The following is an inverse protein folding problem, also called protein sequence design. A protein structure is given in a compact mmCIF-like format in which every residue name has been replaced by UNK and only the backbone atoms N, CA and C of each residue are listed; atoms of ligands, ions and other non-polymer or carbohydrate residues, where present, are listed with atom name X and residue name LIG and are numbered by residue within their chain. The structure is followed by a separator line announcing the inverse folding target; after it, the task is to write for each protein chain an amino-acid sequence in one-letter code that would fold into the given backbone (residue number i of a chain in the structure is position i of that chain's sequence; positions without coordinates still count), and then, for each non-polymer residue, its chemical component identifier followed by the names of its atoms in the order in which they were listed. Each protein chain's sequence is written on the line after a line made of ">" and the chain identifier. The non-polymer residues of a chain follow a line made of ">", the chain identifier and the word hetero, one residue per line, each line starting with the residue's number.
data_IF_120553357194
#
_entry.id   IF_120553357194
#
_cell.length_a   1.000
_cell.length_b   1.000
_cell.length_c   1.000
_cell.angle_alpha   90.00
_cell.angle_beta   90.00
_cell.angle_gamma   90.00
#
_symmetry.space_group_name_H-M   'P 1'
#
loop_
_entity.id
_entity.type
_entity.pdbx_description
1 polymer ?
#
# COMPACT_ATOMS: atom_id res chain seq x y z
N UNK A 1 -14.86 4.13 -31.53
CA UNK A 1 -14.88 3.28 -30.79
C UNK A 1 -15.26 2.12 -30.73
N UNK A 2 -14.87 0.96 -30.75
CA UNK A 2 -15.00 -0.46 -30.95
C UNK A 2 -15.23 -1.41 -30.30
N UNK A 3 -16.65 -1.09 -29.47
CA UNK A 3 -17.29 -1.66 -28.55
C UNK A 3 -17.05 -2.71 -27.65
N UNK A 4 -15.22 -2.46 -27.49
CA UNK A 4 -14.88 -2.90 -26.33
C UNK A 4 -15.67 -2.74 -24.95
N UNK A 5 -15.59 -4.18 -24.33
CA UNK A 5 -16.63 -3.81 -22.79
C UNK A 5 -14.75 -4.10 -21.97
N UNK A 6 -14.61 -3.14 -20.50
CA UNK A 6 -13.71 -3.36 -19.87
C UNK A 6 -14.27 -2.86 -18.64
N UNK A 7 -14.41 -4.00 -17.44
CA UNK A 7 -14.71 -4.15 -16.05
C UNK A 7 -13.73 -3.67 -15.35
N UNK A 8 -13.93 -2.99 -14.24
CA UNK A 8 -13.30 -2.79 -13.37
C UNK A 8 -13.77 -2.10 -11.91
N UNK A 9 -13.04 -3.07 -11.21
CA UNK A 9 -12.96 -2.99 -9.54
C UNK A 9 -12.65 -1.40 -8.82
N UNK A 10 -13.59 -1.24 -8.11
CA UNK A 10 -12.98 -0.07 -7.60
C UNK A 10 -13.16 -0.39 -5.61
N UNK A 11 -11.75 -0.37 -5.04
CA UNK A 11 -11.79 0.07 -3.78
C UNK A 11 -11.67 1.40 -3.09
N UNK A 12 -12.49 1.60 -1.91
CA UNK A 12 -12.11 3.04 -1.54
C UNK A 12 -12.25 2.90 0.00
N UNK A 13 -11.07 2.71 0.52
CA UNK A 13 -10.43 2.40 2.04
C UNK A 13 -10.89 4.48 2.61
N UNK A 14 -12.04 4.49 3.28
CA UNK A 14 -13.01 5.77 3.89
C UNK A 14 -12.30 5.80 5.31
N UNK A 15 -11.76 4.89 6.45
CA UNK A 15 -10.92 5.36 7.55
C UNK A 15 -10.09 5.53 7.92
N UNK A 16 -9.20 6.35 6.77
CA UNK A 16 -7.98 7.36 6.53
C UNK A 16 -8.26 8.88 6.74
N UNK A 17 -8.54 9.19 8.20
CA UNK A 17 -8.77 10.99 7.82
C UNK A 17 -7.62 11.67 7.78
N UNK A 18 -7.79 12.90 7.20
CA UNK A 18 -6.64 13.60 6.58
C UNK A 18 -5.87 14.00 8.09
N UNK A 19 -4.73 14.52 7.76
CA UNK A 19 -3.43 14.40 8.50
C UNK A 19 -3.08 13.32 9.68
N UNK A 20 -4.00 12.33 9.78
CA UNK A 20 -3.49 10.99 10.68
C UNK A 20 -3.27 9.59 9.95
N UNK A 21 -3.09 8.72 10.56
CA UNK A 21 -3.00 7.34 9.89
C UNK A 21 -4.36 6.68 10.72
N UNK A 22 -4.88 5.54 10.15
CA UNK A 22 -5.45 4.71 10.37
C UNK A 22 -5.55 3.74 11.51
N UNK A 23 -6.17 2.88 11.96
CA UNK A 23 -5.85 1.84 12.60
C UNK A 23 -4.94 0.65 11.76
N UNK A 24 -3.91 0.06 12.49
CA UNK A 24 -3.05 -0.89 11.53
C UNK A 24 -4.18 -1.82 11.10
N UNK A 25 -4.81 -2.59 11.73
CA UNK A 25 -5.58 -3.92 11.23
C UNK A 25 -6.70 -2.96 10.53
N UNK A 26 -6.66 -2.28 10.66
CA UNK A 26 -8.53 -1.71 9.09
C UNK A 26 -7.63 -1.42 7.39
N UNK A 27 -6.00 -1.17 7.74
CA UNK A 27 -5.39 -0.97 6.53
C UNK A 27 -5.17 -2.33 6.00
N UNK A 28 -4.41 -3.12 7.02
CA UNK A 28 -4.04 -4.84 6.76
C UNK A 28 -5.76 -5.19 6.35
N UNK A 29 -6.55 -5.18 7.24
CA UNK A 29 -7.61 -6.06 6.56
C UNK A 29 -7.90 -5.53 5.16
N UNK A 30 -7.66 -4.24 5.30
CA UNK A 30 -8.07 -3.95 3.42
C UNK A 30 -7.52 -4.32 2.50
N UNK A 31 -6.23 -4.45 2.86
CA UNK A 31 -5.02 -4.73 2.17
C UNK A 31 -4.99 -6.23 1.71
N UNK A 32 -5.68 -7.07 2.35
CA UNK A 32 -5.71 -8.67 2.28
C UNK A 32 -7.40 -8.56 1.41
N UNK A 33 -8.12 -7.18 1.50
CA UNK A 33 -9.31 -7.77 0.92
C UNK A 33 -8.80 -7.59 -0.82
N UNK A 34 -8.29 -6.51 -0.80
CA UNK A 34 -7.92 -6.28 -2.07
C UNK A 34 -6.98 -7.31 -2.74
N UNK A 35 -5.60 -8.12 -2.22
CA UNK A 35 -4.93 -9.10 -2.44
C UNK A 35 -5.92 -10.15 -3.15
N UNK A 36 -7.15 -10.76 -2.17
CA UNK A 36 -7.77 -11.81 -2.58
C UNK A 36 -8.69 -11.51 -3.78
N UNK A 37 -8.67 -10.10 -4.11
CA UNK A 37 -8.80 -9.79 -5.29
C UNK A 37 -8.74 -9.83 -6.89
N UNK A 38 -6.72 -9.93 -6.63
CA UNK A 38 -6.63 -9.61 -7.65
C UNK A 38 -6.76 -11.29 -8.63
N UNK A 39 -6.95 -11.15 -9.81
CA UNK A 39 -7.33 -11.70 -10.94
C UNK A 39 -5.93 -12.07 -11.67
N UNK A 40 -4.95 -10.89 -11.93
CA UNK A 40 -3.74 -11.44 -12.58
C UNK A 40 -3.03 -10.41 -12.00
N UNK A 41 -1.48 -10.89 -12.43
CA UNK A 41 -0.47 -9.85 -12.27
C UNK A 41 -0.04 -8.42 -12.98
N UNK A 42 -1.39 -7.74 -13.03
CA UNK A 42 -1.58 -6.24 -13.93
C UNK A 42 -1.68 -5.34 -12.63
N UNK A 43 -0.70 -4.07 -13.12
CA UNK A 43 -0.64 -2.82 -12.24
C UNK A 43 -1.72 -2.57 -11.24
N UNK A 44 -1.36 -2.43 -10.60
CA UNK A 44 -3.02 -1.94 -9.16
C UNK A 44 -2.86 -0.61 -9.25
N UNK A 45 -4.07 0.51 -10.17
CA UNK A 45 -4.22 1.77 -9.63
C UNK A 45 -4.53 2.17 -8.60
N UNK A 46 -3.04 2.79 -7.99
CA UNK A 46 -3.64 3.25 -6.41
C UNK A 46 -3.88 4.89 -6.43
N UNK A 47 -4.42 5.49 -5.79
CA UNK A 47 -4.30 6.90 -5.89
C UNK A 47 -5.15 7.31 -4.15
N UNK A 48 -4.59 8.58 -3.75
CA UNK A 48 -5.89 9.34 -2.83
C UNK A 48 -5.64 10.90 -3.58
N UNK A 49 -5.48 11.56 -3.15
CA UNK A 49 -5.75 13.80 -3.25
C UNK A 49 -4.44 13.63 -4.29
N UNK A 50 -2.71 13.57 -3.86
CA UNK A 50 -2.04 14.02 -4.37
C UNK A 50 -1.20 13.18 -4.62
N UNK A 51 -1.43 11.78 -4.66
CA UNK A 51 -1.29 10.32 -5.00
C UNK A 51 0.24 10.20 -4.45
N UNK A 52 0.65 10.40 -3.17
CA UNK A 52 1.86 10.68 -3.35
C UNK A 52 2.06 10.53 -1.38
N UNK A 53 1.27 10.60 -0.30
CA UNK A 53 1.19 10.03 1.34
C UNK A 53 0.59 9.14 1.46
N UNK A 54 -0.81 8.88 1.14
CA UNK A 54 -1.85 7.18 1.93
C UNK A 54 -1.60 6.43 0.63
N UNK A 55 -1.23 6.79 -0.48
CA UNK A 55 -0.59 6.04 -1.99
C UNK A 55 0.20 5.40 -1.59
N UNK A 56 1.78 6.54 -0.99
CA UNK A 56 3.06 5.59 -0.96
C UNK A 56 2.89 4.81 0.22
N UNK A 57 2.12 4.68 1.36
CA UNK A 57 2.04 4.41 2.89
C UNK A 57 1.62 2.86 2.34
N UNK A 58 0.18 2.49 1.43
CA UNK A 58 0.18 1.56 0.60
C UNK A 58 0.52 0.66 0.13
N UNK A 59 1.69 1.09 -1.00
CA UNK A 59 2.18 0.55 -1.74
C UNK A 59 3.28 -0.36 -0.77
N UNK A 60 4.38 0.97 -0.49
CA UNK A 60 5.23 0.55 0.64
C UNK A 60 4.69 -0.78 1.62
N UNK A 61 3.45 -0.91 1.86
CA UNK A 61 3.23 -2.32 2.72
C UNK A 61 2.76 -3.32 1.82
N UNK A 62 1.69 -2.89 0.81
CA UNK A 62 1.63 -4.45 0.44
C UNK A 62 2.80 -4.91 -0.92
N UNK A 63 3.75 -3.83 -0.87
CA UNK A 63 5.13 -4.50 -1.73
C UNK A 63 6.03 -5.43 -0.67
N UNK A 64 5.97 -4.52 0.67
CA UNK A 64 7.15 -5.26 1.38
C UNK A 64 6.56 -6.34 2.15
N UNK A 65 5.41 -6.64 2.24
CA UNK A 65 4.69 -7.71 2.97
C UNK A 65 5.04 -9.14 1.82
N UNK A 66 4.41 -8.80 0.54
CA UNK A 66 4.80 -9.50 -0.30
C UNK A 66 6.58 -10.13 -0.61
N UNK A 67 7.06 -8.98 -0.55
CA UNK A 67 8.84 -9.52 -0.22
C UNK A 67 9.21 -10.50 0.81
N UNK A 68 8.52 -10.41 2.04
CA UNK A 68 8.89 -10.33 3.56
C UNK A 68 8.62 -12.06 3.25
N UNK A 69 7.21 -12.13 3.37
CA UNK A 69 6.65 -13.39 2.95
C UNK A 69 7.41 -13.99 1.90
N UNK A 70 7.65 -13.84 0.85
CA UNK A 70 8.65 -14.58 -0.15
C UNK A 70 10.04 -14.91 -0.11
N UNK A 71 10.95 -14.03 0.82
CA UNK A 71 11.96 -13.88 0.83
C UNK A 71 12.60 -14.12 2.10
N UNK A 72 11.47 -13.96 3.35
CA UNK A 72 12.35 -14.14 5.00
C UNK A 72 12.72 -12.55 5.26
N UNK A 73 12.94 -11.54 4.92
CA UNK A 73 14.10 -10.27 4.19
C UNK A 73 13.02 -8.73 4.18
N UNK A 74 13.19 -7.98 4.85
CA UNK A 74 12.73 -6.54 3.97
C UNK A 74 13.55 -5.33 4.26
N UNK A 75 13.51 -4.08 3.55
CA UNK A 75 13.76 -3.51 3.80
C UNK A 75 12.68 -1.92 3.44
N UNK A 76 12.68 -1.07 4.38
CA UNK A 76 11.73 -0.63 4.37
C UNK A 76 12.30 0.98 3.81
N UNK A 77 13.61 1.35 4.14
CA UNK A 77 14.26 2.80 3.64
C UNK A 77 14.58 2.45 2.26
N UNK A 78 14.85 1.17 1.60
CA UNK A 78 15.92 1.05 0.31
C UNK A 78 14.33 1.11 -0.06
N UNK A 79 13.24 0.53 -0.11
CA UNK A 79 11.64 0.24 -0.38
C UNK A 79 11.16 2.02 -0.63
N UNK A 80 11.47 2.61 0.35
CA UNK A 80 10.48 4.23 0.38
C UNK A 80 11.71 5.12 -0.74
N UNK A 81 13.17 4.76 -0.34
CA UNK A 81 13.99 5.35 -1.43
C UNK A 81 14.02 5.16 -2.95
N UNK A 82 13.39 3.45 -3.24
CA UNK A 82 13.25 3.17 -4.71
C UNK A 82 11.71 3.79 -4.81
N UNK A 83 10.62 3.86 -4.29
CA UNK A 83 9.63 4.24 -4.97
C UNK A 83 9.85 6.00 -4.64
N UNK A 84 10.55 6.76 -4.06
CA UNK A 84 10.66 8.23 -4.85
C UNK A 84 11.66 8.43 -5.41
N UNK A 85 12.58 7.58 -5.90
CA UNK A 85 13.33 7.47 -7.19
C UNK A 85 12.33 7.46 -8.65
N UNK A 86 11.10 6.93 -8.71
CA UNK A 86 9.69 6.61 -9.35
C UNK A 86 8.71 7.45 -9.43
N UNK A 87 8.15 8.43 -8.49
CA UNK A 87 7.91 9.42 -8.14
C UNK A 87 7.90 9.95 -6.42
N UNK A 88 8.14 11.58 -6.92
CA UNK A 88 8.50 12.08 -5.71
C UNK A 88 7.61 12.30 -4.85
N UNK A 89 8.38 12.40 -3.38
CA UNK A 89 7.79 12.57 -2.35
C UNK A 89 6.76 11.18 -1.87
N UNK A 90 7.25 9.79 -2.35
CA UNK A 90 6.11 9.00 -2.05
C UNK A 90 6.37 8.79 -0.37
N UNK A 91 5.59 8.98 0.95
CA UNK A 91 5.45 8.75 1.85
C UNK A 91 5.95 10.01 2.56
N UNK A 92 4.68 11.27 2.83
CA UNK A 92 4.94 12.36 2.86
C UNK A 92 5.32 12.87 4.16
N UNK A 93 5.14 11.96 5.23
CA UNK A 93 4.82 12.68 6.73
C UNK A 93 5.82 11.57 7.48
N UNK A 94 7.08 11.25 8.31
CA UNK A 94 7.21 10.70 9.32
C UNK A 94 6.12 9.91 9.87
N UNK A 95 5.14 10.15 10.19
CA UNK A 95 3.88 9.39 11.08
C UNK A 95 3.63 8.59 9.83
N UNK A 96 3.16 8.82 8.57
CA UNK A 96 3.37 7.63 7.64
C UNK A 96 4.85 6.82 7.34
N UNK A 97 5.31 7.17 7.04
CA UNK A 97 6.73 6.11 7.37
C UNK A 97 6.71 5.08 8.95
N UNK A 98 6.66 6.03 10.17
CA UNK A 98 6.41 5.03 10.99
C UNK A 98 5.09 4.21 11.41
N UNK A 99 4.01 4.28 10.53
CA UNK A 99 3.07 3.31 10.55
C UNK A 99 3.30 2.36 9.59
N UNK A 100 4.25 2.48 8.43
CA UNK A 100 5.12 1.09 7.74
C UNK A 100 5.59 0.69 8.36
N UNK A 101 6.26 0.61 9.18
CA UNK A 101 7.01 -0.27 10.09
C UNK A 101 6.26 -0.66 11.39
N UNK A 102 5.16 -0.35 11.52
CA UNK A 102 4.00 -0.52 12.55
C UNK A 102 3.08 -1.77 12.14
N UNK A 103 2.80 -1.35 11.57
CA UNK A 103 2.12 -2.17 10.21
C UNK A 103 2.62 -3.40 9.75
N UNK A 104 4.15 -3.26 9.49
CA UNK A 104 4.75 -4.50 9.00
C UNK A 104 5.12 -5.31 10.01
N UNK A 105 5.34 -4.74 11.11
CA UNK A 105 5.74 -5.56 12.39
C UNK A 105 3.92 -6.19 12.67
N UNK A 106 3.68 -5.70 13.03
CA UNK A 106 2.22 -6.50 13.32
C UNK A 106 1.81 -7.71 12.41
N UNK A 107 1.58 -7.33 11.29
CA UNK A 107 1.54 -7.95 9.74
C UNK A 107 2.61 -9.72 10.35
N UNK A 108 3.62 -9.47 10.06
CA UNK A 108 4.92 -10.43 10.68
C UNK A 108 4.85 -11.36 11.83
N UNK A 109 4.23 -10.78 12.98
CA UNK A 109 4.11 -10.91 14.41
C UNK A 109 2.82 -11.72 14.61
N UNK A 110 1.85 -11.61 13.82
CA UNK A 110 0.65 -12.29 13.82
C UNK A 110 0.11 -13.58 12.56
N UNK A 111 1.06 -13.32 11.54
CA UNK A 111 1.37 -14.52 10.40
C UNK A 111 2.09 -15.39 11.00
#
# INVERSE_FOLDING_TARGET
>A
QNGEVHKTTQFNFTAWLDHDVPRISQLLDFLYHVEGQKTTDSPVLVHCSAGIGRTGTYIAIDSLLKEGRDTGKIDIQLRVQKMREQRKDMIQTPDQLKFVFEALAEAFETG
#
